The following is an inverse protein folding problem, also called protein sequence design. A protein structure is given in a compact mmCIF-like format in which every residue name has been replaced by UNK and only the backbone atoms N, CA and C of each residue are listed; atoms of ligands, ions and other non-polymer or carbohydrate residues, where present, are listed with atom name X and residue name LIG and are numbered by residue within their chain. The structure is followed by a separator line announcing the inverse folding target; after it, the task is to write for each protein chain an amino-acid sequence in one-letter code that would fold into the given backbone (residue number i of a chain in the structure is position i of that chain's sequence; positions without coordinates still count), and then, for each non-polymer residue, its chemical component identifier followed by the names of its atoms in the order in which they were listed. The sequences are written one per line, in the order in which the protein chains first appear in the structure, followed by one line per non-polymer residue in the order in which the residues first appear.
data_IF_080000596159
#
_entry.id   IF_080000596159
#
_cell.length_a   1.000
_cell.length_b   1.000
_cell.length_c   1.000
_cell.angle_alpha   90.00
_cell.angle_beta   90.00
_cell.angle_gamma   90.00
#
_symmetry.space_group_name_H-M   'P 1'
#
loop_
_entity.id
_entity.type
_entity.pdbx_description
1 polymer ?
#
# COMPACT_ATOMS: atom_id res chain seq x y z
N UNK A 1 0.36 0.16 -11.07
CA UNK A 1 0.34 -1.47 -10.22
C UNK A 1 -0.33 -3.06 -10.93
N UNK A 2 0.31 -3.91 -10.57
CA UNK A 2 -0.11 -5.19 -11.04
C UNK A 2 -0.18 -6.29 -10.19
N UNK A 3 -1.04 -7.29 -10.09
CA UNK A 3 -1.95 -8.13 -8.82
C UNK A 3 -0.72 -8.91 -8.95
N UNK A 4 0.36 -9.06 -7.98
CA UNK A 4 1.15 -9.86 -7.46
C UNK A 4 0.84 -11.27 -7.27
N UNK A 5 1.93 -12.18 -7.38
CA UNK A 5 1.35 -13.43 -6.85
C UNK A 5 0.99 -13.57 -5.31
N UNK A 6 1.80 -13.14 -4.33
CA UNK A 6 1.16 -12.39 -3.28
C UNK A 6 0.06 -11.95 -3.18
N UNK A 7 -0.41 -10.93 -3.62
CA UNK A 7 -1.51 -10.34 -3.35
C UNK A 7 -2.87 -11.22 -3.59
N UNK A 8 -2.24 -11.93 -5.12
CA UNK A 8 -3.83 -13.46 -5.77
C UNK A 8 -3.59 -14.43 -4.56
N UNK A 9 -2.42 -14.81 -3.82
CA UNK A 9 -2.90 -15.45 -2.71
C UNK A 9 -3.54 -15.42 -1.36
N UNK A 10 -3.28 -13.87 -1.35
CA UNK A 10 -4.06 -13.61 -0.09
C UNK A 10 -5.74 -13.30 -0.60
N UNK A 11 -6.10 -13.55 -1.60
CA UNK A 11 -7.27 -13.33 -2.17
C UNK A 11 -8.45 -14.02 -1.53
N UNK A 12 -9.42 -13.25 -1.45
CA UNK A 12 -10.43 -14.68 -0.93
C UNK A 12 -11.73 -14.85 -1.82
N UNK A 13 -12.33 -15.85 -2.14
CA UNK A 13 -13.36 -16.00 -3.15
C UNK A 13 -14.35 -15.68 -2.09
N UNK A 14 -15.43 -14.84 -2.77
CA UNK A 14 -16.64 -14.73 -1.89
C UNK A 14 -18.13 -15.05 -2.64
N UNK A 15 -17.51 -15.55 -4.19
CA UNK A 15 -18.76 -16.04 -5.35
C UNK A 15 -18.31 -17.19 -5.90
N UNK A 16 -19.02 -18.06 -6.24
CA UNK A 16 -18.85 -19.15 -7.25
C UNK A 16 -19.69 -19.41 -7.87
N UNK A 17 -20.35 -19.32 -9.67
CA UNK A 17 -21.06 -19.31 -10.45
C UNK A 17 -20.34 -20.43 -11.57
N UNK A 18 -21.32 -20.40 -12.08
CA UNK A 18 -20.92 -21.65 -13.43
C UNK A 18 -20.27 -21.03 -14.32
N UNK A 19 -20.14 -19.34 -14.51
CA UNK A 19 -18.76 -19.12 -15.47
C UNK A 19 -18.42 -17.50 -14.61
N UNK A 20 -18.58 -17.77 -13.33
CA UNK A 20 -17.74 -16.31 -12.86
C UNK A 20 -17.49 -17.22 -11.25
N UNK A 21 -16.36 -16.24 -10.89
CA UNK A 21 -15.48 -16.60 -9.50
C UNK A 21 -14.85 -15.21 -9.14
N UNK A 22 -15.37 -14.74 -7.93
CA UNK A 22 -15.21 -13.35 -8.04
C UNK A 22 -14.02 -13.46 -6.64
N UNK A 23 -12.99 -13.50 -6.30
CA UNK A 23 -12.12 -12.84 -5.33
C UNK A 23 -11.84 -11.40 -5.11
N UNK A 24 -11.97 -11.25 -3.78
CA UNK A 24 -12.17 -9.83 -2.93
C UNK A 24 -10.64 -10.12 -2.47
N UNK A 25 -10.08 -8.90 -2.42
CA UNK A 25 -8.31 -8.97 -1.58
C UNK A 25 -8.41 -8.74 -0.69
N UNK A 26 -7.34 -8.79 -0.08
CA UNK A 26 -7.34 -8.32 1.91
C UNK A 26 -7.43 -7.00 1.95
N UNK A 27 -8.20 -7.29 3.21
CA UNK A 27 -7.82 -5.48 3.65
C UNK A 27 -6.57 -4.77 3.77
N UNK A 28 -5.38 -5.32 4.05
CA UNK A 28 -3.99 -5.28 3.80
C UNK A 28 -3.50 -4.52 2.03
N UNK A 29 -4.13 -5.09 1.50
CA UNK A 29 -4.06 -4.83 -0.01
C UNK A 29 -4.72 -3.70 -0.36
N UNK A 30 -5.78 -3.94 -0.04
CA UNK A 30 -7.09 -3.03 -0.15
C UNK A 30 -6.69 -1.19 0.32
N UNK A 31 -6.02 -1.31 1.53
CA UNK A 31 -5.50 -0.41 2.59
C UNK A 31 -4.35 0.19 1.33
N UNK A 32 -3.19 -0.41 0.73
CA UNK A 32 -1.88 -0.38 0.09
C UNK A 32 -2.55 0.67 -1.02
N UNK A 33 -3.74 -0.35 -1.79
CA UNK A 33 -3.98 0.48 -3.26
C UNK A 33 -4.52 1.80 -3.25
N UNK A 34 -5.13 1.94 -1.92
CA UNK A 34 -5.93 2.93 -1.97
C UNK A 34 -4.95 4.48 -1.79
N UNK A 35 -3.79 4.06 -0.77
CA UNK A 35 -2.92 4.69 -0.71
C UNK A 35 -2.21 4.73 -1.68
N UNK A 36 -1.76 4.58 -2.87
CA UNK A 36 -1.63 4.95 -4.11
C UNK A 36 -2.60 5.85 -4.72
N UNK A 37 -3.39 6.40 -4.45
CA UNK A 37 -4.39 7.01 -5.71
C UNK A 37 -4.38 8.63 -4.70
N UNK A 38 -4.72 9.75 -5.06
CA UNK A 38 -5.11 11.01 -5.04
C UNK A 38 -6.80 11.55 -4.29
N UNK A 39 -7.08 10.07 -4.08
CA UNK A 39 -8.62 10.66 -4.22
C UNK A 39 -9.12 10.61 -2.72
N UNK A 40 -9.95 11.76 -2.29
CA UNK A 40 -10.43 12.12 -0.97
C UNK A 40 -11.10 10.58 -0.35
N UNK A 41 -11.66 10.18 -1.38
CA UNK A 41 -12.86 8.85 -0.74
C UNK A 41 -11.99 7.95 -0.51
N UNK A 42 -10.56 8.16 -1.05
CA UNK A 42 -9.74 6.67 -0.76
C UNK A 42 -9.29 6.83 0.69
N UNK A 43 -8.91 7.50 1.28
CA UNK A 43 -8.48 8.13 2.88
C UNK A 43 -9.43 7.95 3.40
N UNK A 44 -10.46 7.97 3.43
CA UNK A 44 -11.97 7.48 4.12
C UNK A 44 -11.69 6.45 4.20
N UNK A 45 -12.19 5.25 3.60
CA UNK A 45 -11.85 3.92 3.17
C UNK A 45 -10.65 3.14 3.58
N UNK A 46 -9.56 3.87 3.76
CA UNK A 46 -8.42 3.71 4.23
C UNK A 46 -8.25 3.61 5.73
N UNK A 47 -9.27 4.75 6.37
CA UNK A 47 -9.25 5.27 7.90
C UNK A 47 -10.16 4.13 8.37
N UNK A 48 -11.39 3.58 7.70
CA UNK A 48 -12.64 2.68 7.98
C UNK A 48 -11.40 1.41 8.03
N UNK A 49 -10.32 0.97 6.86
CA UNK A 49 -9.73 0.02 7.10
C UNK A 49 -8.54 -0.60 8.08
N UNK A 50 -8.31 0.71 8.26
CA UNK A 50 -6.92 0.76 9.56
C UNK A 50 -8.02 0.31 10.97
N UNK A 51 -8.79 0.89 11.07
CA UNK A 51 -9.80 0.08 12.43
C UNK A 51 -10.16 -0.95 12.42
N UNK A 52 -10.44 -1.19 11.41
CA UNK A 52 -10.96 -2.81 11.34
C UNK A 52 -9.84 -4.16 11.84
N UNK A 53 -8.47 -3.82 12.23
CA UNK A 53 -7.88 -4.01 12.52
C UNK A 53 -6.95 -5.07 11.20
N UNK A 54 -5.66 -4.65 10.73
CA UNK A 54 -5.00 -5.07 9.83
C UNK A 54 -3.50 -5.46 10.16
N UNK A 55 -2.91 -6.31 9.33
CA UNK A 55 -1.37 -6.41 9.11
C UNK A 55 -0.59 -5.73 8.44
N UNK A 56 -0.49 -4.22 9.13
CA UNK A 56 1.09 -3.82 8.38
C UNK A 56 2.28 -3.75 7.83
N UNK A 57 2.69 -5.17 8.42
CA UNK A 57 3.99 -5.45 7.81
C UNK A 57 3.48 -6.51 6.98
N UNK A 58 2.50 -6.71 6.29
CA UNK A 58 1.84 -7.37 5.10
C UNK A 58 2.12 -6.05 4.24
N UNK A 59 1.07 -5.04 4.32
CA UNK A 59 0.81 -3.71 3.97
C UNK A 59 2.75 -2.87 3.43
N UNK A 60 3.51 -3.17 4.36
CA UNK A 60 4.60 -2.63 4.13
C UNK A 60 5.74 -3.65 3.23
N UNK A 61 5.64 -4.74 3.52
CA UNK A 61 6.37 -5.78 2.28
C UNK A 61 5.95 -5.78 0.87
N UNK A 62 4.84 -5.94 0.87
CA UNK A 62 4.46 -5.28 -0.84
C UNK A 62 4.36 -4.18 -1.09
N UNK A 63 4.43 -3.24 -0.61
CA UNK A 63 4.67 -1.87 -1.16
C UNK A 63 6.13 -1.99 -1.32
N UNK A 64 7.34 -2.46 -0.37
CA UNK A 64 8.73 -2.70 -1.05
C UNK A 64 8.75 -3.54 -2.05
N UNK A 65 8.09 -4.56 -2.08
CA UNK A 65 8.05 -5.34 -3.18
C UNK A 65 7.83 -5.24 -4.91
N UNK A 66 6.75 -4.10 -4.26
CA UNK A 66 6.10 -3.30 -5.82
C UNK A 66 6.84 -2.22 -6.05
N UNK A 67 7.63 -1.23 -5.31
CA UNK A 67 8.04 -0.51 -5.70
C UNK A 67 9.91 -0.95 -6.25
N UNK A 68 10.36 -1.96 -5.99
CA UNK A 68 11.19 -2.69 -6.54
C UNK A 68 11.37 -3.36 -7.87
N UNK A 69 9.85 -3.83 -8.08
CA UNK A 69 9.22 -4.61 -9.35
C UNK A 69 9.23 -3.06 -10.86
N UNK A 70 8.80 -1.65 -9.82
CA UNK A 70 8.33 -0.47 -10.61
C UNK A 70 9.66 -0.30 -11.91
N UNK A 71 8.90 -0.79 -12.70
CA UNK A 71 10.06 -0.56 -14.07
C UNK A 71 10.21 1.20 -14.33
N UNK A 72 9.62 1.82 -13.50
CA UNK A 72 9.47 3.09 -13.86
C UNK A 72 10.59 4.34 -12.70
N UNK A 73 10.82 3.09 -11.57
CA UNK A 73 11.57 3.50 -10.58
C UNK A 73 10.53 4.17 -9.44
N UNK A 74 9.37 4.07 -9.39
CA UNK A 74 8.36 5.06 -8.70
C UNK A 74 8.47 4.37 -7.02
N UNK A 75 9.02 5.43 -6.36
CA UNK A 75 9.48 4.59 -4.16
C UNK A 75 8.03 5.13 -4.11
N UNK A 76 7.22 3.92 -3.68
CA UNK A 76 5.91 3.72 -3.51
C UNK A 76 5.56 3.96 -1.94
N UNK A 77 6.91 3.86 -1.48
CA UNK A 77 7.04 4.20 -0.18
C UNK A 77 6.83 5.16 0.41
N UNK A 78 7.28 6.41 -0.37
CA UNK A 78 7.27 7.86 -0.51
C UNK A 78 5.36 8.21 -0.19
N UNK A 79 5.09 7.81 -1.33
CA UNK A 79 3.34 8.01 -1.46
C UNK A 79 2.51 7.75 -0.42
N UNK A 80 3.60 5.98 -0.22
CA UNK A 80 2.36 5.81 1.30
C UNK A 80 2.68 6.71 2.29
N UNK A 81 3.83 6.73 2.58
CA UNK A 81 4.77 7.84 3.78
C UNK A 81 3.27 8.76 3.66
N UNK A 82 3.08 9.72 2.98
CA UNK A 82 2.71 11.13 2.53
C UNK A 82 0.61 10.90 2.55
N UNK A 83 0.47 9.27 2.11
CA UNK A 83 -0.92 9.04 2.78
C UNK A 83 -1.05 8.45 3.96
N UNK A 84 -0.33 7.85 4.81
CA UNK A 84 -0.23 8.26 6.21
C UNK A 84 0.34 9.15 7.20
N UNK A 85 0.71 9.97 6.93
CA UNK A 85 0.53 11.79 6.98
C UNK A 85 -1.29 12.25 7.52
N UNK A 86 -1.15 12.16 6.30
CA UNK A 86 -2.83 12.81 6.14
C UNK A 86 -3.46 11.72 6.59
N UNK A 87 -3.67 10.79 6.78
CA UNK A 87 -4.43 9.73 7.64
C UNK A 87 -4.73 10.37 8.93
N UNK A 88 -3.31 10.55 9.47
CA UNK A 88 -3.04 10.58 11.01
C UNK A 88 -3.70 12.33 11.10
N UNK A 89 -3.29 13.30 9.78
CA UNK A 89 -4.00 14.68 10.17
C UNK A 89 -5.34 14.25 10.22
N UNK A 90 -6.00 14.09 9.35
CA UNK A 90 -7.60 14.03 9.42
C UNK A 90 -8.60 13.34 10.02
N UNK A 91 -7.86 11.44 10.32
CA UNK A 91 -8.97 10.94 10.90
C UNK A 91 -8.16 10.54 12.44
N UNK A 92 -6.84 10.97 12.55
CA UNK A 92 -6.01 10.43 14.06
C UNK A 92 -5.56 8.91 13.93
N UNK A 93 -5.38 9.08 12.68
CA UNK A 93 -4.81 7.28 12.51
C UNK A 93 -3.44 7.35 12.61
N UNK A 94 -3.11 6.56 13.18
CA UNK A 94 -1.19 6.80 13.51
C UNK A 94 -1.17 5.05 12.64
N UNK A 95 -0.19 5.22 11.76
CA UNK A 95 0.19 3.83 10.84
C UNK A 95 1.40 3.04 11.31
N UNK A 96 1.42 1.80 12.61
CA UNK A 96 3.00 2.05 13.21
C UNK A 96 3.99 1.62 11.66
N UNK A 97 3.93 1.59 10.90
CA UNK A 97 4.79 1.83 9.50
C UNK A 97 4.80 2.68 9.01
N UNK A 98 4.46 4.06 9.39
CA UNK A 98 4.71 5.07 8.77
C UNK A 98 6.43 5.37 9.20
N UNK A 99 6.77 5.34 9.62
CA UNK A 99 8.38 5.70 10.64
C UNK A 99 9.41 4.16 9.67
N UNK A 100 9.27 3.47 9.47
CA UNK A 100 9.73 2.40 8.52
C UNK A 100 9.48 3.09 6.82
N UNK A 101 8.52 3.29 6.45
CA UNK A 101 8.11 3.83 5.51
C UNK A 101 9.13 5.21 5.13
N UNK A 102 9.12 6.04 5.50
CA UNK A 102 9.61 7.34 5.46
C UNK A 102 11.19 6.78 5.13
N UNK A 103 11.78 6.00 6.34
CA UNK A 103 13.20 5.79 6.32
C UNK A 103 14.04 4.82 4.76
N UNK A 104 12.56 4.26 4.47
CA UNK A 104 13.11 3.13 3.14
C UNK A 104 13.08 4.86 1.61
N UNK A 105 11.99 5.32 1.88
CA UNK A 105 11.99 6.15 1.03
C UNK A 105 12.88 7.14 1.04
N UNK A 106 13.50 7.45 2.20
CA UNK A 106 15.06 8.34 2.15
C UNK A 106 16.45 8.11 1.37
N UNK A 107 16.01 6.51 2.08
CA UNK A 107 17.25 5.34 1.35
C UNK A 107 17.41 5.52 0.28
N UNK A 108 16.07 5.32 -0.94
CA UNK A 108 15.81 4.71 -1.94
C UNK A 108 15.93 6.08 -2.66
N UNK A 109 15.57 7.16 -2.30
CA UNK A 109 16.04 8.29 -2.56
C UNK A 109 17.55 9.11 -2.85
N UNK A 110 18.32 9.00 -1.78
CA UNK A 110 19.86 8.81 -1.83
C UNK A 110 20.34 8.02 -2.59
N UNK A 111 20.22 6.85 -3.02
CA UNK A 111 20.71 5.97 -3.80
C UNK A 111 20.09 6.37 -5.44
N UNK A 112 19.20 6.45 -5.86
CA UNK A 112 18.84 7.02 -6.90
C UNK A 112 19.61 8.17 -7.19
N UNK A 113 19.81 9.84 -6.59
CA UNK A 113 20.43 10.84 -6.99
C UNK A 113 21.98 9.87 -7.00
N UNK A 114 22.56 9.25 -6.10
CA UNK A 114 24.34 8.68 -6.90
C UNK A 114 24.09 8.09 -7.54
N UNK A 115 23.53 7.32 -8.64
CA UNK A 115 23.23 6.82 -9.67
C UNK A 115 22.81 7.48 -11.22
N UNK A 116 23.33 8.81 -10.63
CA UNK A 116 22.96 9.94 -12.02
C UNK A 116 23.72 10.89 -11.73
N UNK A 117 25.19 10.85 -10.59
CA UNK A 117 26.19 11.64 -10.56
C UNK A 117 27.43 10.38 -11.43
#
# INVERSE_FOLDING_TARGET
MSLTNTIKKRAVKIFSGEKLIVLRLSNEDMFLMKGMTERDRDLEDMALIARSGIDYNLILNECVEQSEKDIRGNIWESSLYEKCVELRGKYGIDVPIRNKLRKISEDKLINARKRTL
#
